data_IF_298070793284
#
_entry.id   IF_298070793284
#
_cell.length_a   1.000
_cell.length_b   1.000
_cell.length_c   1.000
_cell.angle_alpha   90.00
_cell.angle_beta   90.00
_cell.angle_gamma   90.00
#
_symmetry.space_group_name_H-M   'P 1'
#
loop_
_entity.id
_entity.type
_entity.pdbx_description
1 polymer ?
#
# COMPACT_ATOMS: atom_id res chain seq x y z
N UNK A 1 -0.70 10.91 -6.79
CA UNK A 1 0.88 10.36 -7.01
C UNK A 1 2.26 11.20 -7.42
N UNK A 2 1.84 11.66 -8.25
CA UNK A 2 2.60 12.52 -9.20
C UNK A 2 3.85 13.24 -7.94
N UNK A 3 3.09 14.31 -7.12
CA UNK A 3 3.67 15.12 -6.08
C UNK A 3 4.67 14.29 -4.85
N UNK A 4 4.58 13.07 -5.09
CA UNK A 4 5.03 12.18 -4.16
C UNK A 4 5.89 11.14 -5.25
N UNK A 5 6.45 11.76 -6.40
CA UNK A 5 7.13 10.88 -7.43
C UNK A 5 6.35 9.70 -7.68
N UNK A 6 5.49 9.28 -7.87
CA UNK A 6 4.78 7.70 -8.09
C UNK A 6 4.13 8.09 -10.02
N UNK A 7 4.59 9.38 -10.41
CA UNK A 7 4.22 9.71 -12.01
C UNK A 7 5.02 10.82 -12.10
N UNK A 8 4.69 10.80 -13.61
CA UNK A 8 5.57 12.02 -14.45
C UNK A 8 4.10 12.59 -15.36
N UNK A 9 3.48 13.96 -15.66
CA UNK A 9 2.73 14.49 -16.30
C UNK A 9 2.45 14.07 -17.81
N UNK A 10 3.32 14.22 -18.33
CA UNK A 10 3.96 14.07 -19.54
C UNK A 10 3.45 12.61 -19.57
N UNK A 11 4.04 11.65 -18.89
CA UNK A 11 4.06 10.25 -18.92
C UNK A 11 2.71 9.59 -19.18
N UNK A 12 2.09 10.27 -18.21
CA UNK A 12 0.54 9.73 -17.91
C UNK A 12 -0.15 10.43 -18.86
N UNK A 13 -0.28 11.35 -19.90
CA UNK A 13 -0.56 11.72 -20.69
C UNK A 13 -0.33 11.38 -21.88
N UNK A 14 0.78 10.44 -22.19
CA UNK A 14 0.98 9.79 -23.37
C UNK A 14 0.07 8.19 -22.91
N UNK A 15 0.48 8.00 -21.73
CA UNK A 15 -0.40 6.68 -21.64
C UNK A 15 -2.00 6.50 -21.92
N UNK A 16 -2.56 7.96 -21.49
CA UNK A 16 -4.16 8.22 -21.12
C UNK A 16 -4.43 8.29 -23.21
N UNK A 17 -3.54 9.18 -24.05
CA UNK A 17 -3.78 9.15 -25.41
C UNK A 17 -4.20 8.12 -25.81
N UNK A 18 -3.88 6.59 -25.32
CA UNK A 18 -3.25 5.44 -26.33
C UNK A 18 -4.67 4.77 -24.99
N UNK A 19 -5.49 4.91 -24.23
CA UNK A 19 -6.66 4.74 -23.88
C UNK A 19 -7.69 4.61 -24.94
N UNK A 20 -8.54 3.81 -24.97
CA UNK A 20 -9.82 3.52 -25.47
C UNK A 20 -10.92 3.63 -24.61
N UNK A 21 -12.16 4.45 -24.67
CA UNK A 21 -12.99 4.56 -23.78
C UNK A 21 -13.43 3.00 -23.63
N UNK A 22 -14.09 2.45 -22.63
CA UNK A 22 -14.73 1.18 -22.23
C UNK A 22 -13.57 -0.64 -22.72
N UNK A 23 -12.43 -0.30 -22.54
CA UNK A 23 -11.37 -1.01 -23.28
C UNK A 23 -9.98 -1.22 -22.53
N UNK A 24 -11.00 -2.31 -21.47
CA UNK A 24 -9.62 -2.88 -20.09
C UNK A 24 -8.45 -3.39 -20.60
N UNK A 25 -8.00 -3.42 -22.26
CA UNK A 25 -7.18 -4.27 -22.41
C UNK A 25 -6.25 -2.81 -23.17
N UNK A 26 -7.16 -1.88 -23.54
CA UNK A 26 -6.02 -0.77 -24.13
C UNK A 26 -5.72 -0.31 -22.89
N UNK A 27 -6.13 -0.19 -21.63
CA UNK A 27 -5.69 0.43 -20.28
C UNK A 27 -4.56 -0.52 -19.82
N UNK A 28 -4.98 -1.59 -19.96
CA UNK A 28 -3.91 -2.74 -19.83
C UNK A 28 -2.15 -2.58 -20.58
N UNK A 29 -2.55 -2.21 -21.63
CA UNK A 29 -1.62 -2.45 -22.70
C UNK A 29 -0.53 -0.71 -22.53
N UNK A 30 -1.02 -0.09 -22.36
CA UNK A 30 -0.94 1.40 -22.36
C UNK A 30 -0.02 1.73 -21.03
N UNK A 31 0.05 1.31 -19.91
CA UNK A 31 1.01 1.40 -18.71
C UNK A 31 2.13 0.73 -18.34
N UNK A 32 2.27 -0.80 -18.86
CA UNK A 32 2.82 -1.49 -19.18
C UNK A 32 4.67 -0.77 -20.17
N UNK A 33 4.12 0.00 -21.17
CA UNK A 33 4.89 0.74 -22.19
C UNK A 33 5.64 1.33 -21.34
N UNK A 34 4.93 2.71 -21.01
CA UNK A 34 5.16 3.83 -19.92
C UNK A 34 6.18 2.96 -19.03
N UNK A 35 5.31 1.78 -18.00
CA UNK A 35 6.54 1.39 -16.97
C UNK A 35 7.62 1.02 -17.69
N UNK A 36 7.45 0.55 -18.46
CA UNK A 36 8.85 -0.35 -18.68
C UNK A 36 9.91 1.06 -19.30
N UNK A 37 9.24 2.21 -19.82
CA UNK A 37 10.21 2.98 -20.47
C UNK A 37 10.86 4.00 -18.82
N UNK A 38 10.32 4.06 -17.99
CA UNK A 38 10.50 4.35 -16.55
C UNK A 38 11.38 3.41 -15.55
N UNK A 39 11.57 2.14 -16.17
CA UNK A 39 11.94 1.25 -15.22
C UNK A 39 13.20 1.06 -16.05
N UNK A 40 13.70 1.80 -17.44
CA UNK A 40 15.03 1.37 -18.52
C UNK A 40 15.43 2.76 -17.94
N UNK A 41 15.03 3.64 -17.50
CA UNK A 41 15.55 5.39 -17.00
C UNK A 41 16.08 5.02 -15.54
N UNK A 42 15.45 4.38 -14.94
CA UNK A 42 15.75 3.93 -13.38
C UNK A 42 16.91 2.97 -13.09
N UNK A 43 17.03 1.82 -14.48
CA UNK A 43 18.30 0.72 -14.45
C UNK A 43 19.59 1.62 -14.72
N UNK A 44 19.48 2.50 -16.19
CA UNK A 44 20.52 3.82 -15.89
C UNK A 44 20.97 4.45 -15.08
N UNK A 45 19.91 5.04 -14.58
CA UNK A 45 20.14 5.96 -12.84
C UNK A 45 21.27 5.40 -11.98
N UNK A 46 20.85 3.30 -11.30
CA UNK A 46 21.27 2.60 -11.07
C UNK A 46 22.98 2.75 -11.45
N UNK A 47 23.02 2.00 -12.53
CA UNK A 47 23.95 1.70 -13.11
C UNK A 47 25.15 2.86 -13.24
N UNK A 48 24.44 4.05 -12.98
CA UNK A 48 25.67 5.43 -13.04
C UNK A 48 25.87 6.14 -12.00
N UNK A 49 24.99 5.15 -10.48
CA UNK A 49 25.02 5.74 -9.24
C UNK A 49 23.89 7.16 -9.13
N UNK A 50 23.29 7.64 -9.86
CA UNK A 50 22.56 8.41 -9.55
C UNK A 50 21.53 7.96 -8.78
N UNK A 51 21.21 8.26 -7.24
CA UNK A 51 20.50 7.90 -6.49
C UNK A 51 19.15 8.20 -6.36
N UNK A 52 18.84 9.17 -6.86
CA UNK A 52 17.75 10.34 -7.17
C UNK A 52 16.96 9.95 -8.38
N UNK A 53 17.60 10.26 -9.49
CA UNK A 53 17.30 9.29 -10.65
C UNK A 53 16.63 7.74 -10.79
N UNK A 54 17.15 7.39 -9.92
CA UNK A 54 16.93 4.95 -9.64
C UNK A 54 15.86 5.38 -8.75
N UNK A 55 15.70 6.08 -8.24
CA UNK A 55 14.88 6.00 -7.15
C UNK A 55 13.16 6.44 -7.86
N UNK A 56 13.32 7.52 -8.35
CA UNK A 56 12.08 8.48 -8.74
C UNK A 56 11.85 7.38 -10.51
N UNK A 57 12.77 7.19 -11.33
CA UNK A 57 12.24 6.09 -12.40
C UNK A 57 11.52 4.72 -11.85
N UNK A 58 11.64 3.81 -10.69
CA UNK A 58 11.96 2.95 -10.08
C UNK A 58 10.06 2.71 -9.66
N UNK A 59 10.19 4.31 -8.67
CA UNK A 59 8.51 4.46 -8.01
C UNK A 59 7.47 4.52 -8.67
N UNK A 60 7.83 5.60 -10.07
CA UNK A 60 6.97 5.49 -11.24
C UNK A 60 6.87 4.08 -11.75
N UNK A 61 7.85 3.69 -12.39
CA UNK A 61 7.74 2.30 -13.15
C UNK A 61 6.51 0.91 -12.37
N UNK A 62 6.93 1.16 -11.09
CA UNK A 62 6.17 0.58 -9.82
C UNK A 62 4.64 0.84 -9.94
N UNK A 63 4.35 2.14 -9.89
CA UNK A 63 2.74 2.91 -10.00
C UNK A 63 2.12 2.52 -10.98
N UNK A 64 2.91 2.65 -12.63
CA UNK A 64 2.39 2.56 -13.69
C UNK A 64 2.31 0.94 -13.96
N UNK A 65 3.02 0.10 -13.65
CA UNK A 65 2.32 -1.38 -13.77
C UNK A 65 1.22 -1.79 -12.37
N UNK A 66 1.49 -1.08 -11.30
CA UNK A 66 0.84 -1.44 -10.39
C UNK A 66 -0.78 -1.04 -11.44
N UNK A 67 -0.86 0.62 -11.51
CA UNK A 67 -1.97 0.62 -12.57
C UNK A 67 -2.65 -0.44 -13.92
N UNK A 68 -1.67 -0.77 -14.40
CA UNK A 68 -1.90 -1.80 -15.38
C UNK A 68 -3.19 -3.06 -15.46
N UNK A 69 -2.88 -3.57 -13.94
CA UNK A 69 -4.08 -4.44 -13.71
C UNK A 69 -5.43 -4.01 -13.01
N UNK A 70 -5.45 -2.98 -12.66
CA UNK A 70 -6.44 -2.19 -11.92
C UNK A 70 -7.77 -2.39 -13.03
N UNK A 71 -7.80 -2.64 -14.22
CA UNK A 71 -9.34 -3.36 -14.71
C UNK A 71 -9.24 -4.62 -14.56
N UNK A 72 -8.04 -5.65 -14.63
CA UNK A 72 -8.35 -7.04 -14.91
C UNK A 72 -9.06 -7.92 -13.95
N UNK A 73 -10.10 -7.52 -13.36
CA UNK A 73 -10.72 -7.72 -12.07
C UNK A 73 -11.73 -8.97 -12.22
N UNK A 74 -12.20 -9.23 -13.45
CA UNK A 74 -13.50 -9.82 -13.97
C UNK A 74 -12.67 -11.25 -13.70
N UNK A 75 -13.95 -12.45 -13.02
CA UNK A 75 -13.76 -13.42 -13.15
C UNK A 75 -13.50 -13.73 -11.74
N UNK A 76 -12.68 -14.87 -11.60
CA UNK A 76 -12.28 -15.70 -10.50
C UNK A 76 -11.11 -15.37 -10.21
N UNK A 77 -10.55 -15.27 -8.93
CA UNK A 77 -9.13 -14.88 -8.68
C UNK A 77 -7.71 -15.58 -9.65
N UNK A 78 -7.41 -15.00 -10.26
CA UNK A 78 -6.04 -15.82 -10.90
C UNK A 78 -6.70 -16.29 -12.19
N UNK A 79 -7.80 -15.53 -12.29
CA UNK A 79 -8.27 -15.93 -14.29
C UNK A 79 -7.44 -15.47 -15.18
N UNK A 80 -7.21 -13.56 -15.25
CA UNK A 80 -6.73 -12.95 -15.85
C UNK A 80 -5.05 -13.17 -15.60
N UNK A 81 -4.37 -13.99 -16.65
CA UNK A 81 -2.52 -14.53 -16.17
C UNK A 81 -1.73 -13.04 -16.39
N UNK A 82 -2.12 -12.07 -16.67
CA UNK A 82 -1.30 -11.09 -16.88
C UNK A 82 -1.42 -10.03 -15.01
N UNK A 83 -2.65 -10.33 -14.45
CA UNK A 83 -2.18 -9.46 -13.16
C UNK A 83 -1.11 -10.38 -11.68
N UNK A 84 -0.96 -11.43 -11.65
CA UNK A 84 0.25 -11.45 -11.21
C UNK A 84 1.64 -11.32 -11.58
N UNK A 85 1.94 -11.50 -12.47
CA UNK A 85 3.26 -11.30 -13.44
C UNK A 85 3.39 -9.99 -13.37
N UNK A 86 2.34 -8.86 -13.73
CA UNK A 86 2.67 -7.31 -13.53
C UNK A 86 2.74 -6.62 -12.41
N UNK A 87 2.14 -7.37 -11.16
CA UNK A 87 1.78 -6.87 -9.79
C UNK A 87 2.80 -7.41 -9.04
N UNK A 88 3.72 -8.23 -9.16
CA UNK A 88 5.67 -8.65 -8.83
C UNK A 88 6.11 -8.02 -9.37
N UNK A 89 6.64 -7.53 -10.79
CA UNK A 89 7.32 -7.10 -11.17
C UNK A 89 7.24 -5.21 -10.85
N UNK A 90 6.09 -4.90 -10.22
CA UNK A 90 5.45 -3.28 -9.67
C UNK A 90 6.30 -3.68 -8.48
N UNK A 91 6.02 -4.84 -7.71
CA UNK A 91 6.35 -5.26 -6.25
C UNK A 91 8.11 -4.64 -6.08
N UNK A 92 8.40 -5.55 -7.46
CA UNK A 92 10.21 -5.44 -7.67
C UNK A 92 10.39 -4.12 -8.01
N UNK A 93 10.08 -3.42 -8.66
CA UNK A 93 10.29 -1.89 -8.69
C UNK A 93 10.32 -1.11 -8.14
N UNK A 94 9.11 -1.12 -6.90
CA UNK A 94 9.16 -0.54 -5.90
C UNK A 94 10.07 -0.54 -4.71
N UNK A 95 10.53 -1.88 -4.56
CA UNK A 95 11.54 -2.20 -3.62
C UNK A 95 12.74 -1.60 -4.02
N UNK A 96 12.78 -1.67 -5.41
CA UNK A 96 14.39 -1.50 -6.03
C UNK A 96 14.17 0.35 -5.32
N UNK A 97 13.29 1.00 -5.80
CA UNK A 97 12.97 2.32 -5.67
C UNK A 97 13.09 2.73 -4.05
N UNK A 98 12.43 2.30 -3.38
CA UNK A 98 12.57 2.69 -1.70
C UNK A 98 14.07 2.24 -1.29
N UNK A 99 14.63 1.24 -1.79
CA UNK A 99 16.21 1.58 -1.09
C UNK A 99 16.98 2.67 -1.47
N UNK A 100 16.75 4.05 -2.13
CA UNK A 100 17.41 4.74 -1.97
C UNK A 100 16.40 6.10 -1.76
N UNK A 101 15.82 5.72 -0.48
CA UNK A 101 15.03 6.70 0.02
C UNK A 101 16.02 7.23 1.02
N UNK A 102 16.06 8.31 1.64
CA UNK A 102 16.72 8.87 3.21
C UNK A 102 17.02 8.09 4.60
N UNK A 103 15.77 7.65 4.81
CA UNK A 103 15.28 7.10 5.44
C UNK A 103 14.92 5.63 5.30
N UNK A 104 15.48 4.41 6.50
CA UNK A 104 15.55 2.94 5.94
C UNK A 104 14.19 2.52 6.27
N UNK A 105 14.01 1.22 5.11
CA UNK A 105 12.99 0.82 4.59
C UNK A 105 13.18 -0.75 5.35
N UNK A 106 12.88 -1.24 6.19
CA UNK A 106 12.52 -2.58 6.41
C UNK A 106 11.27 -3.46 5.91
N UNK A 107 11.86 -4.44 5.11
CA UNK A 107 11.03 -5.46 4.51
C UNK A 107 10.82 -6.74 5.22
N UNK A 108 9.35 -6.67 6.09
CA UNK A 108 9.50 -7.50 6.81
C UNK A 108 7.86 -8.77 5.99
N UNK A 109 7.93 -9.90 6.82
CA UNK A 109 7.09 -10.59 6.53
C UNK A 109 6.87 -11.43 8.01
N UNK A 110 5.29 -10.83 8.34
CA UNK A 110 4.67 -11.27 9.61
C UNK A 110 4.01 -12.62 8.94
N UNK A 111 4.42 -13.39 10.04
CA UNK A 111 3.74 -14.91 9.88
C UNK A 111 2.08 -14.40 10.32
N UNK A 112 1.69 -15.77 9.37
CA UNK A 112 0.41 -15.40 9.66
C UNK A 112 -0.32 -17.06 9.66
N UNK A 113 -1.81 -17.26 9.21
CA UNK A 113 -2.38 -18.54 9.41
C UNK A 113 -1.95 -19.27 8.27
N UNK A 114 -1.93 -20.68 8.68
CA UNK A 114 -1.29 -21.55 7.51
C UNK A 114 -0.47 -21.31 6.93
N UNK A 115 0.87 -21.28 7.48
CA UNK A 115 1.99 -20.57 7.30
C UNK A 115 2.01 -19.35 6.17
N UNK A 116 1.39 -18.90 5.98
CA UNK A 116 0.99 -17.48 4.98
C UNK A 116 2.04 -16.53 5.76
N UNK A 117 2.80 -15.57 4.74
CA UNK A 117 2.81 -14.53 5.33
C UNK A 117 2.52 -13.36 5.17
N UNK A 118 2.19 -12.36 5.55
CA UNK A 118 1.65 -10.79 5.33
C UNK A 118 3.15 -10.03 4.97
N UNK A 119 3.53 -9.59 3.77
CA UNK A 119 4.32 -8.98 3.14
C UNK A 119 4.10 -7.30 3.77
N UNK A 120 5.36 -7.25 4.31
CA UNK A 120 4.70 -5.55 4.99
C UNK A 120 5.90 -4.58 4.93
N UNK A 121 5.90 -3.48 5.27
CA UNK A 121 7.13 -2.43 4.74
C UNK A 121 7.13 -1.10 6.11
N UNK A 122 7.96 -1.67 6.58
CA UNK A 122 8.11 -0.40 7.72
C UNK A 122 9.00 0.86 7.97
N UNK A 123 8.98 1.97 7.02
CA UNK A 123 9.42 2.96 6.64
C UNK A 123 9.89 3.98 7.90
N UNK A 124 11.17 4.06 8.22
CA UNK A 124 11.79 4.82 9.17
C UNK A 124 11.78 5.98 8.93
N UNK A 125 11.86 7.16 9.73
CA UNK A 125 12.12 8.77 9.60
C UNK A 125 13.90 8.74 9.63
N UNK A 126 14.32 9.38 8.45
CA UNK A 126 15.74 9.57 8.68
C UNK A 126 16.19 10.75 9.73
N UNK A 127 17.79 10.64 10.03
CA UNK A 127 18.27 10.67 11.21
C UNK A 127 17.71 12.36 11.39
N UNK A 128 17.77 13.11 10.36
CA UNK A 128 17.53 14.78 10.44
C UNK A 128 15.93 14.74 10.86
N UNK A 129 15.47 13.67 10.51
CA UNK A 129 13.78 14.23 10.74
C UNK A 129 13.27 13.56 11.79
N UNK A 130 14.30 12.75 12.94
CA UNK A 130 14.33 12.44 14.39
C UNK A 130 14.56 13.12 15.33
N UNK A 131 13.84 13.33 16.34
CA UNK A 131 14.44 14.26 17.56
C UNK A 131 15.37 14.10 18.54
N UNK A 132 16.65 14.71 18.19
CA UNK A 132 17.38 14.35 18.93
C UNK A 132 17.49 14.44 20.07
N UNK A 133 17.91 13.26 21.18
CA UNK A 133 17.42 13.08 22.29
C UNK A 133 15.88 13.06 22.80
N UNK A 134 15.11 13.00 21.72
CA UNK A 134 13.56 13.21 22.01
C UNK A 134 12.72 11.86 22.34
N UNK A 135 11.69 11.98 22.48
CA UNK A 135 10.54 10.65 22.38
C UNK A 135 11.31 9.63 20.95
N UNK A 136 11.27 8.35 21.45
CA UNK A 136 10.62 7.51 20.63
C UNK A 136 9.91 7.68 19.69
N UNK A 137 10.16 7.12 18.39
CA UNK A 137 9.54 6.83 16.92
C UNK A 137 8.07 6.82 16.90
N UNK A 138 6.66 7.51 17.32
CA UNK A 138 5.93 7.49 17.11
C UNK A 138 5.26 6.24 15.97
N UNK A 139 4.22 5.24 15.99
CA UNK A 139 4.00 4.68 14.72
C UNK A 139 2.89 4.78 14.22
N UNK A 140 2.84 4.47 12.98
CA UNK A 140 1.31 4.59 12.04
C UNK A 140 1.36 3.52 11.37
N UNK A 141 0.39 2.87 11.97
CA UNK A 141 -0.23 1.53 10.80
C UNK A 141 -1.01 1.83 9.87
N UNK A 142 -0.71 1.88 8.54
CA UNK A 142 -1.76 1.88 7.31
C UNK A 142 -2.24 0.14 6.96
N UNK A 143 -3.43 -0.26 7.26
CA UNK A 143 -4.08 -0.88 6.66
C UNK A 143 -4.55 -0.96 5.06
N UNK A 144 -4.09 -0.32 4.44
CA UNK A 144 -4.31 -0.21 3.10
C UNK A 144 -5.65 0.66 2.56
N UNK A 145 -5.98 -0.06 1.28
CA UNK A 145 -7.56 0.41 1.19
C UNK A 145 -8.09 -1.27 0.32
N UNK A 146 -9.28 -1.36 -0.50
CA UNK A 146 -10.05 -2.48 -0.34
C UNK A 146 -9.59 -3.01 -1.81
N UNK A 147 -9.37 -2.28 -2.80
CA UNK A 147 -8.22 -2.85 -4.22
C UNK A 147 -6.88 -2.27 -4.57
N UNK A 148 -6.42 -1.54 -3.28
CA UNK A 148 -4.95 -1.36 -3.20
C UNK A 148 -4.43 -2.44 -2.82
N UNK A 149 -2.66 -1.90 -3.36
CA UNK A 149 -1.60 -2.76 -2.48
C UNK A 149 -0.67 -1.98 -1.60
N UNK A 150 0.07 -2.52 -1.14
CA UNK A 150 0.60 -1.50 -0.08
C UNK A 150 1.60 -0.65 -0.40
N UNK A 151 2.24 -0.94 -1.67
CA UNK A 151 3.14 -0.15 -2.37
C UNK A 151 2.45 1.11 -2.97
N UNK A 152 1.28 1.14 -3.44
CA UNK A 152 0.29 2.02 -4.15
C UNK A 152 -0.01 3.29 -2.32
N UNK A 153 -0.60 2.19 -1.36
CA UNK A 153 -0.57 2.93 -0.40
C UNK A 153 0.66 4.00 0.10
N UNK A 154 2.16 3.64 -0.26
CA UNK A 154 3.21 4.51 -0.04
C UNK A 154 3.03 5.67 -0.36
N UNK A 155 2.37 6.26 -1.74
CA UNK A 155 2.05 7.38 -2.23
C UNK A 155 0.90 8.59 -0.80
N UNK A 156 0.66 7.51 -0.46
CA UNK A 156 -0.73 8.18 0.55
C UNK A 156 0.15 8.69 1.88
N UNK A 157 0.26 7.65 2.14
CA UNK A 157 0.59 8.01 4.01
C UNK A 157 1.99 7.57 3.98
N UNK A 158 3.30 6.99 3.70
CA UNK A 158 4.34 6.38 4.11
C UNK A 158 5.55 7.36 3.11
N UNK A 159 5.23 7.88 2.38
CA UNK A 159 5.77 9.44 1.67
C UNK A 159 5.76 9.98 2.08
N UNK A 160 5.31 10.54 3.02
CA UNK A 160 4.89 11.63 4.14
C UNK A 160 5.43 11.35 5.54
N UNK A 161 4.63 10.34 6.14
CA UNK A 161 5.72 9.61 7.49
C UNK A 161 6.34 9.99 7.85
N UNK A 162 7.90 9.30 7.41
CA UNK A 162 8.83 9.72 7.59
C UNK A 162 9.96 11.34 8.23
N UNK A 163 9.13 11.89 6.68
CA UNK A 163 9.35 13.23 6.84
C UNK A 163 9.00 13.96 8.01
N UNK A 164 7.67 13.75 8.66
CA UNK A 164 7.05 14.42 9.83
C UNK A 164 7.51 13.77 10.84
N UNK A 165 8.69 12.63 10.92
CA UNK A 165 8.77 12.31 11.97
C UNK A 165 8.59 10.57 12.43
N UNK A 166 7.41 10.07 11.79
CA UNK A 166 6.84 9.07 12.13
C UNK A 166 7.52 7.56 11.67
N UNK A 167 7.39 6.91 12.29
CA UNK A 167 7.61 5.30 11.29
C UNK A 167 6.46 4.97 10.72
N UNK A 168 6.27 4.32 9.73
CA UNK A 168 5.04 3.88 8.87
C UNK A 168 5.25 2.59 8.73
N UNK A 169 4.22 1.92 9.16
CA UNK A 169 3.62 0.40 8.58
C UNK A 169 2.73 -0.12 7.71
N UNK A 170 3.15 -0.53 6.57
CA UNK A 170 2.21 -0.81 5.49
C UNK A 170 1.92 -2.40 5.46
N UNK A 171 1.34 -2.99 5.15
CA UNK A 171 1.19 -4.17 4.99
C UNK A 171 0.08 -4.23 3.68
N UNK A 172 0.28 -5.46 3.40
CA UNK A 172 -1.06 -6.80 2.66
C UNK A 172 -1.79 -7.35 3.63
N UNK A 173 -2.72 -7.76 3.48
CA UNK A 173 -3.52 -8.30 4.93
C UNK A 173 -4.72 -9.64 3.95
N UNK A 174 -5.58 -10.17 4.61
CA UNK A 174 -6.37 -11.50 4.21
C UNK A 174 -7.69 -10.24 3.08
N UNK A 175 -7.63 -10.81 1.48
CA UNK A 175 -7.93 -10.39 0.68
C UNK A 175 -7.76 -8.59 0.24
N UNK A 176 -6.53 -8.49 0.24
CA UNK A 176 -5.91 -7.37 -0.60
C UNK A 176 -4.65 -7.95 -1.51
N UNK A 177 -4.10 -7.09 -1.96
CA UNK A 177 -3.02 -7.32 -2.93
C UNK A 177 -2.34 -8.35 -3.25
N UNK A 178 -0.98 -8.82 -3.11
CA UNK A 178 -0.26 -9.63 -3.30
C UNK A 178 -0.79 -11.09 -2.87
N UNK A 179 -1.30 -10.65 -1.41
CA UNK A 179 -1.79 -12.16 -0.69
C UNK A 179 -3.09 -12.55 -0.80
N UNK A 180 -4.20 -11.77 -1.40
CA UNK A 180 -5.25 -11.98 -2.56
C UNK A 180 -4.88 -12.83 -3.92
N UNK A 181 -3.92 -11.93 -4.72
CA UNK A 181 -3.44 -12.83 -5.73
C UNK A 181 -2.73 -14.26 -5.71
N UNK A 182 -1.78 -14.30 -4.85
CA UNK A 182 -0.98 -15.40 -4.54
C UNK A 182 -1.10 -16.14 -3.80
N UNK A 183 -1.88 -16.12 -2.49
CA UNK A 183 -2.20 -17.14 -1.71
C UNK A 183 -3.43 -17.04 -2.05
N UNK A 184 -4.11 -16.99 -2.30
CA UNK A 184 -5.49 -16.33 -2.09
C UNK A 184 -6.29 -16.69 -1.10
N UNK A 185 -5.88 -15.74 -0.31
CA UNK A 185 -6.84 -15.35 1.06
C UNK A 185 -7.48 -14.46 1.24
N UNK A 186 -8.59 -14.94 1.59
CA UNK A 186 -9.84 -14.10 1.18
C UNK A 186 -10.19 -12.99 2.20
N UNK A 187 -10.39 -11.99 2.74
CA UNK A 187 -11.16 -11.12 3.48
C UNK A 187 -11.44 -11.93 4.59
N UNK A 188 -11.05 -11.56 5.69
CA UNK A 188 -12.04 -11.98 6.91
C UNK A 188 -12.54 -10.76 7.39
N UNK A 189 -13.94 -11.45 8.29
CA UNK A 189 -14.83 -10.19 8.93
C UNK A 189 -14.29 -9.40 10.46
N UNK A 190 -13.32 -10.27 10.71
CA UNK A 190 -12.68 -9.98 12.28
C UNK A 190 -11.51 -9.00 11.87
N UNK A 191 -10.99 -8.42 11.32
CA UNK A 191 -10.11 -7.32 10.86
C UNK A 191 -9.03 -7.21 12.43
N UNK A 192 -9.62 -7.12 13.54
CA UNK A 192 -9.07 -7.24 14.51
C UNK A 192 -7.88 -7.75 14.65
N UNK A 193 -8.16 -9.24 14.33
CA UNK A 193 -7.24 -10.37 14.50
C UNK A 193 -6.07 -9.96 13.41
N UNK A 194 -5.97 -9.39 12.36
CA UNK A 194 -5.38 -9.30 11.75
C UNK A 194 -4.04 -8.22 12.39
N UNK A 195 -4.61 -7.23 12.88
CA UNK A 195 -4.18 -6.18 13.56
C UNK A 195 -3.56 -6.36 14.63
N UNK A 196 -3.75 -7.49 15.20
CA UNK A 196 -2.98 -8.12 16.23
C UNK A 196 -2.19 -8.82 15.91
N UNK A 197 -1.86 -9.40 14.38
CA UNK A 197 -0.90 -10.28 14.10
C UNK A 197 0.41 -9.02 13.86
N UNK A 198 -0.12 -7.87 12.95
CA UNK A 198 0.56 -7.04 12.46
C UNK A 198 1.27 -6.52 13.81
N UNK A 199 0.54 -6.23 15.33
CA UNK A 199 1.03 -5.52 16.31
C UNK A 199 1.95 -6.31 16.82
N UNK A 200 1.43 -7.65 17.37
CA UNK A 200 2.93 -8.69 17.43
C UNK A 200 4.26 -8.29 17.23
N UNK A 201 3.92 -8.95 15.67
CA UNK A 201 4.76 -8.92 15.15
C UNK A 201 5.61 -7.31 15.04
N UNK A 202 5.45 -6.08 15.25
CA UNK A 202 5.93 -4.75 15.38
C UNK A 202 6.47 -4.95 16.72
N UNK A 203 5.91 -5.33 17.52
CA UNK A 203 6.63 -5.62 18.95
C UNK A 203 7.72 -6.66 18.88
N UNK A 204 7.79 -7.25 18.08
CA UNK A 204 8.79 -8.73 17.84
C UNK A 204 10.57 -7.79 17.33
N UNK A 205 9.50 -7.39 15.85
CA UNK A 205 10.53 -6.43 15.34
C UNK A 205 11.34 -5.44 16.08
N UNK A 206 10.78 -4.56 16.89
CA UNK A 206 11.28 -3.35 17.43
C UNK A 206 12.21 -4.04 19.05
N UNK A 207 12.27 -5.10 19.50
CA UNK A 207 12.76 -5.82 20.32
C UNK A 207 13.97 -6.46 19.93
N UNK A 208 13.97 -7.10 18.46
CA UNK A 208 15.33 -7.38 17.79
C UNK A 208 15.61 -6.40 17.31
N UNK A 209 15.36 -5.05 17.13
CA UNK A 209 15.81 -3.71 16.68
C UNK A 209 15.88 -2.76 17.60
N UNK A 210 16.75 -2.59 18.31
CA UNK A 210 16.42 -1.32 19.61
C UNK A 210 16.83 -0.38 18.58
N UNK A 211 17.62 -0.41 17.92
CA UNK A 211 17.83 0.87 17.02
C UNK A 211 16.85 1.71 16.09
N UNK A 212 15.83 1.01 15.62
CA UNK A 212 14.77 1.51 15.46
C UNK A 212 14.52 2.33 16.05
N UNK A 213 14.32 2.28 17.84
CA UNK A 213 14.08 3.15 18.83
C UNK A 213 12.17 3.70 18.40
N UNK A 214 11.98 2.58 18.16
CA UNK A 214 10.02 2.87 17.91
C UNK A 214 9.71 3.01 19.06
N UNK A 215 8.58 3.81 19.17
CA UNK A 215 7.79 4.17 20.22
C UNK A 215 6.50 2.99 20.17
N UNK A 216 6.35 2.43 20.72
CA UNK A 216 5.60 1.12 21.11
C UNK A 216 4.23 1.61 22.04
N UNK A 217 4.11 2.69 22.82
CA UNK A 217 3.25 3.10 23.79
C UNK A 217 2.10 4.42 22.68
N UNK A 218 2.94 4.48 21.61
CA UNK A 218 1.85 5.89 20.55
C UNK A 218 2.02 4.99 19.15
N UNK A 219 1.10 4.13 19.21
CA UNK A 219 0.53 3.24 17.55
C UNK A 219 -0.49 4.04 17.31
N UNK A 220 -1.04 4.77 16.46
CA UNK A 220 -1.88 5.16 15.54
C UNK A 220 -2.12 4.07 14.53
N UNK A 221 -3.29 3.77 14.11
CA UNK A 221 -3.74 3.66 12.78
C UNK A 221 -4.41 3.97 11.69
N UNK A 222 -4.34 3.95 10.57
CA UNK A 222 -4.59 4.89 9.35
C UNK A 222 -5.51 3.66 8.37
N UNK A 223 -6.39 3.97 7.67
CA UNK A 223 -7.22 3.31 6.56
C UNK A 223 -8.41 4.00 5.50
N UNK A 224 -8.26 4.18 4.38
CA UNK A 224 -9.29 4.75 3.27
C UNK A 224 -9.95 3.92 2.85
N UNK A 225 -11.35 4.46 2.60
CA UNK A 225 -12.36 3.59 1.85
C UNK A 225 -12.70 2.28 3.16
N UNK A 226 -12.68 0.97 2.00
CA UNK A 226 -12.31 -0.57 2.78
C UNK A 226 -11.78 -0.60 3.99
N UNK A 227 -10.14 0.22 3.71
CA UNK A 227 -9.48 0.57 4.98
C UNK A 227 -10.00 1.51 6.23
N UNK A 228 -11.01 2.41 5.75
CA UNK A 228 -11.42 3.21 7.12
C UNK A 228 -12.29 2.06 7.63
N UNK A 229 -12.83 1.41 7.62
CA UNK A 229 -13.73 -0.15 7.91
C UNK A 229 -12.83 -0.68 8.78
N UNK A 230 -11.17 -1.12 8.50
CA UNK A 230 -10.63 -2.02 8.88
C UNK A 230 -9.87 -1.24 10.14
N UNK A 231 -9.63 -0.16 9.95
CA UNK A 231 -8.86 0.92 10.93
C UNK A 231 -9.98 1.13 11.99
N UNK A 232 -11.32 0.94 11.95
CA UNK A 232 -11.78 0.75 12.86
C UNK A 232 -12.19 0.11 13.92
N UNK A 233 -12.06 -1.27 13.09
CA UNK A 233 -11.79 -3.06 13.80
C UNK A 233 -10.60 -3.00 14.51
N UNK A 234 -9.68 -2.44 13.90
CA UNK A 234 -7.81 -2.95 14.44
C UNK A 234 -7.97 -1.87 15.76
N UNK A 235 -8.75 -0.51 15.69
CA UNK A 235 -8.90 0.22 17.24
C UNK A 235 -9.18 -0.20 18.29
N UNK A 236 -9.81 -1.40 17.89
CA UNK A 236 -10.10 -2.38 19.32
C UNK A 236 -9.32 -2.92 20.20
N UNK A 237 -7.49 -2.95 19.19
CA UNK A 237 -7.10 -3.55 20.16
C UNK A 237 -6.41 -2.67 20.75
N UNK A 238 -6.11 -2.64 22.25
CA UNK A 238 -5.82 -1.57 23.06
C UNK A 238 -4.43 -0.76 22.92
N UNK A 239 -4.13 -1.50 22.12
CA UNK A 239 -2.09 -0.86 22.02
C UNK A 239 -2.25 0.15 20.97
N UNK A 240 -3.71 0.36 20.20
CA UNK A 240 -4.04 1.55 19.47
C UNK A 240 -4.12 2.77 20.76
N UNK A 241 -3.23 3.64 20.09
CA UNK A 241 -3.81 5.19 21.02
C UNK A 241 -4.45 6.30 19.91
N UNK A 242 -4.63 6.42 18.85
CA UNK A 242 -5.13 6.57 17.43
C UNK A 242 -5.85 5.81 16.59
N UNK A 243 -7.02 6.16 16.00
CA UNK A 243 -7.64 5.97 14.61
C UNK A 243 -8.21 7.01 13.73
N UNK A 244 -7.63 6.94 12.29
CA UNK A 244 -7.86 7.68 11.51
C UNK A 244 -8.74 6.86 10.34
N UNK A 245 -10.07 7.21 10.26
CA UNK A 245 -10.87 6.68 9.59
C UNK A 245 -11.39 7.17 8.17
N UNK A 246 -10.44 7.13 6.91
CA UNK A 246 -10.61 8.51 6.25
C UNK A 246 -11.97 7.59 5.03
N UNK A 247 -12.62 8.00 4.74
CA UNK A 247 -14.19 7.84 3.86
C UNK A 247 -15.19 6.63 4.49
N UNK A 248 -14.28 6.00 5.58
CA UNK A 248 -14.60 4.08 6.01
C UNK A 248 -16.27 4.51 6.20
N UNK A 249 -16.48 3.44 6.05
CA UNK A 249 -17.96 2.84 6.59
C UNK A 249 -17.93 1.82 8.01
N UNK A 250 -18.81 1.66 8.53
CA UNK A 250 -19.25 1.08 10.32
C UNK A 250 -19.58 -0.95 9.64
N UNK A 251 -20.66 -0.46 8.80
CA UNK A 251 -21.21 -1.62 8.94
C UNK A 251 -20.88 -2.47 7.45
N UNK A 252 -20.19 -3.58 7.52
CA UNK A 252 -20.41 -4.36 6.14
C UNK A 252 -21.71 -4.50 5.13
N UNK A 253 -22.24 -5.20 6.15
CA UNK A 253 -23.71 -5.04 5.63
C UNK A 253 -24.48 -4.26 5.08
N UNK A 254 -24.44 -2.83 5.28
CA UNK A 254 -24.95 -1.60 5.26
C UNK A 254 -24.19 -1.55 3.42
N UNK A 255 -22.61 -1.75 3.50
CA UNK A 255 -22.08 -1.14 2.13
C UNK A 255 -22.79 -2.25 1.29
N UNK A 256 -22.42 -3.56 1.53
CA UNK A 256 -23.17 -4.50 0.42
C UNK A 256 -24.43 -4.52 0.23
N UNK A 257 -25.58 -3.35 1.17
CA UNK A 257 -26.96 -3.12 0.78
C UNK A 257 -27.04 -1.71 -0.55
N UNK A 258 -26.23 -0.78 -0.05
CA UNK A 258 -25.72 0.31 -1.04
C UNK A 258 -25.25 -0.48 -2.07
N UNK A 259 -24.31 -0.87 -2.50
CA UNK A 259 -23.62 -1.62 -3.77
C UNK A 259 -24.43 -2.30 -4.71
N UNK A 260 -25.66 -3.08 -3.71
CA UNK A 260 -26.62 -3.77 -4.62
C UNK A 260 -27.57 -2.96 -5.29
N UNK A 261 -27.94 -2.03 -4.42
CA UNK A 261 -29.11 -0.91 -4.84
C UNK A 261 -28.78 -0.19 -5.62
N UNK A 262 -27.01 0.40 -5.43
CA UNK A 262 -26.44 1.04 -6.61
C UNK A 262 -27.05 0.74 -8.11
N UNK A 263 -26.52 -0.51 -8.41
CA UNK A 263 -26.65 -1.28 -9.54
C UNK A 263 -28.15 -1.30 -9.97
N UNK A 264 -29.26 -0.94 -8.91
CA UNK A 264 -30.30 -1.10 -8.81
C UNK A 264 -31.18 0.27 -8.94
N UNK A 265 -30.43 1.94 -8.95
CA UNK A 265 -30.93 3.05 -9.50
C UNK A 265 -31.22 4.14 -8.02
N UNK A 266 -31.19 3.39 -6.99
CA UNK A 266 -31.87 4.40 -5.84
C UNK A 266 -30.86 4.38 -4.58
N UNK A 267 -30.44 5.60 -4.30
CA UNK A 267 -29.78 5.53 -2.84
C UNK A 267 -30.06 6.85 -2.47
N UNK A 268 -30.28 6.82 -1.04
CA UNK A 268 -30.51 8.11 0.07
C UNK A 268 -29.31 7.96 1.15
N UNK A 269 -28.43 8.86 1.24
CA UNK A 269 -27.48 8.76 2.22
C UNK A 269 -27.74 9.21 3.41
N UNK A 270 -28.61 8.99 4.10
CA UNK A 270 -28.74 9.19 5.50
C UNK A 270 -29.25 8.12 6.82
N UNK A 271 -28.71 6.74 6.12
CA UNK A 271 -28.28 5.37 6.92
C UNK A 271 -27.53 5.03 6.98
N UNK A 272 -25.95 5.35 6.65
CA UNK A 272 -24.70 4.96 6.65
C UNK A 272 -23.85 6.09 7.64
#
# INVERSE_FOLDING_TARGET
MTPFEGGEIAEILDAASKIKDQDPDSWYNSWPEVGTKAEQIAQEAESTGDRVAARRGYQRASNYLRAAQFMLNEGPIGHDKHVLPTMERAIDDFRRGVKYLDGDVHFLNIPYENKIKLPSYLYLPPECKCLPNGPKTPTLVNTGEGDSTQEEIYFISASVGPYLGYAVLTFDGPGQGIVLRCDKLPMRPDWEVVVGRVLDHLWDFARAHPGADLDLDHIAITGASMGGYYALWGAVDPRIQACISIYGFYSMECFAQAACQAGCGGFSARDC
#
